data_IF_377270612553
#
_entry.id   IF_377270612553
#
_cell.length_a   1.000
_cell.length_b   1.000
_cell.length_c   1.000
_cell.angle_alpha   90.00
_cell.angle_beta   90.00
_cell.angle_gamma   90.00
#
_symmetry.space_group_name_H-M   'P 1'
#
loop_
_entity.id
_entity.type
_entity.pdbx_description
1 polymer ?
#
# COMPACT_ATOMS: atom_id res chain seq x y z
N UNK A 1 6.65 22.75 35.15
CA UNK A 1 5.53 21.51 35.14
C UNK A 1 6.77 21.01 34.14
N UNK A 2 7.54 19.66 33.98
CA UNK A 2 8.04 18.59 33.93
C UNK A 2 7.80 18.53 32.98
N UNK A 3 7.38 17.75 31.54
CA UNK A 3 7.24 17.42 30.49
C UNK A 3 7.73 15.82 30.81
N UNK A 4 7.61 14.76 31.27
CA UNK A 4 7.86 13.58 30.69
C UNK A 4 7.88 13.02 29.73
N UNK A 5 9.40 12.62 28.98
CA UNK A 5 9.38 12.49 28.04
C UNK A 5 9.33 10.80 27.80
N UNK A 6 7.87 10.39 27.36
CA UNK A 6 7.65 9.21 27.33
C UNK A 6 8.35 8.66 26.16
N UNK A 7 9.55 7.30 26.77
CA UNK A 7 10.51 7.09 25.76
C UNK A 7 9.48 5.77 24.79
N UNK A 8 9.13 6.30 23.82
CA UNK A 8 8.60 5.45 22.68
C UNK A 8 9.10 4.33 22.54
N UNK A 9 9.28 3.49 22.97
CA UNK A 9 10.31 2.15 22.47
C UNK A 9 10.00 1.16 21.33
N UNK A 10 10.07 0.81 20.70
CA UNK A 10 9.85 -0.05 19.06
C UNK A 10 8.60 -1.45 19.58
N UNK A 11 9.01 -1.59 21.07
CA UNK A 11 7.98 -2.37 21.53
C UNK A 11 6.48 -1.97 21.77
N UNK A 12 6.33 -0.99 22.87
CA UNK A 12 5.64 -0.37 22.96
C UNK A 12 4.79 0.13 21.64
N UNK A 13 5.37 0.95 20.51
CA UNK A 13 4.90 1.66 19.51
C UNK A 13 3.87 0.04 18.56
N UNK A 14 4.82 -0.59 18.31
CA UNK A 14 4.14 -1.90 17.94
C UNK A 14 2.97 -2.81 18.55
N UNK A 15 2.98 -2.96 19.83
CA UNK A 15 1.97 -3.13 20.70
C UNK A 15 0.86 -2.22 20.71
N UNK A 16 0.89 -0.64 21.14
CA UNK A 16 0.17 -0.05 20.73
C UNK A 16 -0.96 0.27 19.49
N UNK A 17 0.10 0.15 18.02
CA UNK A 17 -0.07 0.15 16.97
C UNK A 17 -1.60 -1.21 16.74
N UNK A 18 -0.82 -2.70 17.24
CA UNK A 18 -1.64 -3.56 16.83
C UNK A 18 -2.96 -3.51 17.08
N UNK A 19 -3.23 -2.64 18.52
CA UNK A 19 -5.14 -2.76 18.95
C UNK A 19 -5.36 -1.67 18.16
N UNK A 20 -4.73 -0.67 17.45
CA UNK A 20 -5.70 -0.20 16.33
C UNK A 20 -5.90 -0.28 15.20
N UNK A 21 -4.88 -1.69 14.39
CA UNK A 21 -5.01 -1.89 13.55
C UNK A 21 -6.15 -3.68 13.22
N UNK A 22 -6.50 -3.53 14.82
CA UNK A 22 -7.62 -4.87 14.70
C UNK A 22 -8.89 -4.09 14.31
N UNK A 23 -9.26 -3.02 14.74
CA UNK A 23 -10.67 -1.77 14.28
C UNK A 23 -10.77 -1.43 13.01
N UNK A 24 -9.51 -1.64 12.05
CA UNK A 24 -9.29 -1.21 10.63
C UNK A 24 -9.55 -2.56 9.88
N UNK A 25 -9.39 -3.85 10.61
CA UNK A 25 -9.05 -4.98 9.67
C UNK A 25 -11.14 -5.49 9.64
N UNK A 26 -11.85 -5.07 10.09
CA UNK A 26 -13.01 -4.79 9.35
C UNK A 26 -13.84 -3.50 8.69
N UNK A 27 -13.08 -3.10 8.44
CA UNK A 27 -13.42 -1.62 7.75
C UNK A 27 -13.86 -2.11 6.52
N UNK A 28 -12.82 -2.84 5.57
CA UNK A 28 -13.42 -3.56 4.54
C UNK A 28 -14.50 -4.03 3.97
N UNK A 29 -14.90 -5.04 5.06
CA UNK A 29 -16.13 -5.97 4.81
C UNK A 29 -17.37 -5.26 5.16
N UNK A 30 -17.47 -3.82 4.91
CA UNK A 30 -18.94 -3.09 5.16
C UNK A 30 -18.36 -2.33 3.75
N UNK A 31 -17.21 -2.29 3.11
CA UNK A 31 -17.53 -1.38 1.39
C UNK A 31 -17.82 -2.97 0.40
N UNK A 32 -18.77 -2.36 -0.40
CA UNK A 32 -18.91 -3.13 -1.44
C UNK A 32 -17.56 -3.48 -2.46
N UNK A 33 -17.44 -4.84 -2.81
CA UNK A 33 -16.16 -4.92 -3.47
C UNK A 33 -16.75 -4.49 -5.21
N UNK A 34 -17.79 -4.11 -5.19
CA UNK A 34 -17.86 -3.86 -6.75
C UNK A 34 -17.94 -2.19 -6.50
N UNK A 35 -17.25 -1.62 -7.09
CA UNK A 35 -17.21 -0.12 -8.20
C UNK A 35 -18.40 -0.38 -9.20
N UNK A 36 -19.57 0.55 -8.77
CA UNK A 36 -20.38 0.37 -9.96
C UNK A 36 -19.82 1.29 -10.80
N UNK A 37 -19.96 0.94 -12.24
CA UNK A 37 -19.53 1.39 -13.51
C UNK A 37 -17.93 1.76 -13.46
N UNK A 38 -17.29 0.81 -12.82
CA UNK A 38 -16.02 0.24 -13.51
C UNK A 38 -15.67 -0.16 -15.09
N UNK A 39 -14.26 0.13 -15.16
CA UNK A 39 -14.36 0.12 -17.16
C UNK A 39 -13.61 -1.37 -16.81
N UNK A 40 -13.55 -2.36 -18.21
CA UNK A 40 -12.66 -3.18 -18.19
C UNK A 40 -10.75 -3.23 -18.06
N UNK A 41 -10.90 -1.74 -17.62
CA UNK A 41 -9.40 -1.40 -17.54
C UNK A 41 -8.89 -1.05 -16.32
N UNK A 42 -7.89 -1.44 -15.69
CA UNK A 42 -7.31 -1.18 -14.39
C UNK A 42 -6.00 -0.42 -14.50
N UNK A 43 -6.52 0.39 -14.07
CA UNK A 43 -5.45 1.79 -13.95
C UNK A 43 -4.23 1.32 -12.69
N UNK A 44 -3.07 1.31 -13.24
CA UNK A 44 -2.36 1.07 -12.00
C UNK A 44 -1.20 1.81 -12.04
N UNK A 45 -1.18 2.53 -10.33
CA UNK A 45 0.28 3.27 -9.66
C UNK A 45 1.34 2.59 -9.04
N UNK A 46 2.51 2.32 -9.33
CA UNK A 46 3.32 1.74 -8.47
C UNK A 46 4.51 2.25 -7.55
N UNK A 47 4.18 1.91 -6.62
CA UNK A 47 5.19 2.20 -5.39
C UNK A 47 5.93 1.78 -5.11
N UNK A 48 7.81 2.01 -5.35
CA UNK A 48 8.78 0.95 -4.70
C UNK A 48 9.14 0.20 -6.07
N UNK A 49 9.68 1.00 -7.30
CA UNK A 49 10.03 0.06 -8.34
C UNK A 49 10.92 -0.73 -8.59
N UNK A 50 11.64 -0.99 -7.81
CA UNK A 50 13.34 -1.30 -7.29
C UNK A 50 13.18 -2.77 -7.45
N UNK A 51 14.16 -4.01 -7.08
CA UNK A 51 13.98 -4.97 -7.58
C UNK A 51 13.17 -5.98 -7.40
N UNK A 52 12.09 -6.30 -6.30
CA UNK A 52 10.83 -6.89 -6.75
C UNK A 52 9.56 -6.45 -7.46
N UNK A 53 10.06 -4.76 -6.96
CA UNK A 53 8.90 -3.98 -8.03
C UNK A 53 8.42 -4.44 -9.22
N UNK A 54 10.72 -4.54 -9.82
CA UNK A 54 10.43 -4.35 -11.22
C UNK A 54 10.13 -5.61 -12.05
N UNK A 55 10.29 -6.58 -11.09
CA UNK A 55 10.55 -8.28 -11.21
C UNK A 55 8.81 -8.43 -11.94
N UNK A 56 7.85 -8.16 -10.30
CA UNK A 56 6.46 -8.09 -10.42
C UNK A 56 6.06 -7.04 -11.42
N UNK A 57 6.46 -5.84 -11.99
CA UNK A 57 5.81 -5.52 -13.38
C UNK A 57 6.40 -6.13 -14.39
N UNK A 58 7.25 -6.48 -14.36
CA UNK A 58 7.50 -7.28 -16.26
C UNK A 58 6.61 -8.46 -15.89
N UNK A 59 6.98 -9.55 -15.12
CA UNK A 59 6.22 -10.94 -14.81
C UNK A 59 5.02 -10.50 -14.93
N UNK A 60 4.47 -10.22 -14.19
CA UNK A 60 3.00 -10.34 -13.90
C UNK A 60 2.28 -8.90 -14.48
N UNK A 61 2.44 -7.77 -14.66
CA UNK A 61 0.96 -6.74 -14.79
C UNK A 61 1.82 -6.52 -16.01
N UNK A 62 3.00 -6.25 -16.80
CA UNK A 62 2.96 -5.76 -17.90
C UNK A 62 2.02 -6.79 -19.31
N UNK A 63 2.22 -8.33 -18.94
CA UNK A 63 1.70 -9.21 -19.45
C UNK A 63 -0.19 -9.18 -19.76
N UNK A 64 -0.60 -8.29 -19.19
CA UNK A 64 -2.36 -8.26 -18.92
C UNK A 64 -2.74 -7.00 -19.83
N UNK A 65 -3.87 -7.18 -20.73
CA UNK A 65 -4.19 -7.02 -21.26
C UNK A 65 -5.10 -5.63 -20.65
N UNK A 66 -5.67 -5.54 -19.82
CA UNK A 66 -6.24 -4.90 -18.62
C UNK A 66 -5.70 -4.46 -17.81
N UNK A 67 -4.60 -4.24 -17.67
CA UNK A 67 -3.40 -3.73 -16.69
C UNK A 67 -2.97 -2.69 -16.94
N UNK A 68 -2.65 -1.21 -17.12
CA UNK A 68 -2.70 -0.50 -17.40
C UNK A 68 -1.17 0.56 -16.58
N UNK A 69 -0.36 0.95 -16.36
CA UNK A 69 0.57 1.14 -15.76
C UNK A 69 0.68 2.88 -15.81
N UNK A 70 0.02 3.33 -15.07
CA UNK A 70 -0.12 4.73 -15.55
C UNK A 70 0.87 5.71 -14.38
N UNK A 71 1.44 5.07 -13.50
CA UNK A 71 2.71 6.19 -12.72
C UNK A 71 3.24 5.19 -11.83
N UNK A 72 4.40 5.87 -11.49
CA UNK A 72 5.38 5.22 -10.94
C UNK A 72 5.73 6.07 -9.93
N UNK A 73 6.25 5.49 -8.43
CA UNK A 73 6.42 6.42 -7.40
C UNK A 73 8.29 5.62 -6.96
N UNK A 74 8.59 6.18 -6.98
CA UNK A 74 10.11 5.82 -5.84
C UNK A 74 11.02 6.94 -5.47
N UNK A 75 11.95 6.89 -4.09
CA UNK A 75 12.89 7.74 -3.93
C UNK A 75 13.83 8.00 -4.85
N UNK A 76 14.25 6.95 -5.71
CA UNK A 76 15.44 7.24 -6.96
C UNK A 76 14.60 7.93 -8.13
N UNK A 77 15.37 8.60 -8.44
CA UNK A 77 14.88 9.40 -9.56
C UNK A 77 15.42 8.28 -10.96
N UNK A 78 16.37 7.78 -11.01
CA UNK A 78 17.19 6.97 -11.71
C UNK A 78 17.95 5.75 -11.15
N UNK A 79 17.76 4.69 -11.61
CA UNK A 79 17.93 2.86 -11.53
C UNK A 79 19.02 2.80 -12.72
#
# INVERSE_FOLDING_TARGET
>A
MTLSKNHLSRRKFIRNSSIGVAGTLVAPTILSCSAKGANDRILIGHIGVGSQGTGELKSWFTPLDTAYQVATCDPYLQR
#
